data_IF_203697205413
#
_entry.id   IF_203697205413
#
_cell.length_a   1.000
_cell.length_b   1.000
_cell.length_c   1.000
_cell.angle_alpha   90.00
_cell.angle_beta   90.00
_cell.angle_gamma   90.00
#
_symmetry.space_group_name_H-M   'P 1'
#
loop_
_entity.id
_entity.type
_entity.pdbx_description
1 polymer ?
#
# COMPACT_ATOMS: atom_id res chain seq x y z
N UNK A 1 -5.05 29.48 33.53
CA UNK A 1 -5.86 28.82 32.17
C UNK A 1 -4.68 29.07 30.54
N UNK A 2 -3.66 30.27 30.56
CA UNK A 2 -2.70 29.84 29.72
C UNK A 2 -1.90 28.61 29.88
N UNK A 3 -1.48 28.60 31.03
CA UNK A 3 -0.22 27.72 31.64
C UNK A 3 -0.56 26.21 31.30
N UNK A 4 -2.11 26.30 31.14
CA UNK A 4 -2.65 24.44 30.68
C UNK A 4 -2.58 24.53 29.14
N UNK A 5 -2.36 25.70 28.75
CA UNK A 5 -2.82 25.77 27.18
C UNK A 5 -1.27 25.56 26.18
N UNK A 6 -0.39 26.11 26.95
CA UNK A 6 1.15 25.64 26.79
C UNK A 6 1.31 24.00 27.24
N UNK A 7 0.99 23.76 28.21
CA UNK A 7 1.23 22.38 28.34
C UNK A 7 0.23 21.08 27.78
N UNK A 8 -0.80 22.19 27.04
CA UNK A 8 -1.16 21.38 25.86
C UNK A 8 -0.60 20.49 24.41
N UNK A 9 0.10 22.11 24.52
CA UNK A 9 0.63 22.03 22.98
C UNK A 9 1.89 21.70 23.30
N UNK A 10 2.58 21.54 24.19
CA UNK A 10 4.27 20.66 24.35
C UNK A 10 3.76 19.03 24.25
N UNK A 11 2.71 18.61 24.75
CA UNK A 11 2.34 17.31 24.87
C UNK A 11 1.78 16.72 23.66
N UNK A 12 0.56 17.49 22.29
CA UNK A 12 0.62 17.50 21.26
C UNK A 12 1.97 17.22 20.56
N UNK A 13 3.22 18.35 20.59
CA UNK A 13 3.88 18.00 19.80
C UNK A 13 4.72 17.24 19.79
N UNK A 14 4.80 16.29 21.31
CA UNK A 14 5.59 15.58 21.32
C UNK A 14 5.18 13.55 21.46
N UNK A 15 3.57 14.26 20.97
CA UNK A 15 2.56 12.87 20.49
C UNK A 15 3.32 12.61 19.04
N UNK A 16 3.24 13.89 18.70
CA UNK A 16 3.42 13.76 17.38
C UNK A 16 4.37 13.80 16.38
N UNK A 17 5.61 14.12 17.22
CA UNK A 17 6.95 13.59 17.00
C UNK A 17 7.35 11.70 17.25
N UNK A 18 6.80 11.35 18.47
CA UNK A 18 6.82 9.83 18.77
C UNK A 18 6.01 9.14 17.82
N UNK A 19 4.75 9.93 17.14
CA UNK A 19 4.17 8.75 15.68
C UNK A 19 5.24 8.88 14.30
N UNK A 20 5.55 9.84 14.45
CA UNK A 20 6.66 10.04 13.11
C UNK A 20 7.83 9.22 13.26
N UNK A 21 8.20 9.36 14.33
CA UNK A 21 9.45 8.14 14.61
C UNK A 21 9.04 7.17 14.64
N UNK A 22 7.60 6.37 15.23
CA UNK A 22 7.08 5.39 15.20
C UNK A 22 7.34 5.07 13.21
N UNK A 23 6.63 5.68 12.64
CA UNK A 23 6.36 6.05 11.00
C UNK A 23 8.08 5.66 10.74
N UNK A 24 8.60 6.15 10.75
CA UNK A 24 10.16 6.18 10.56
C UNK A 24 11.05 4.64 10.18
N UNK A 25 10.54 4.53 11.82
CA UNK A 25 11.09 3.35 12.59
C UNK A 25 10.41 2.28 11.80
N UNK A 26 8.87 1.95 11.51
CA UNK A 26 8.34 0.67 10.49
C UNK A 26 9.12 0.68 9.18
N UNK A 27 9.31 2.11 8.86
CA UNK A 27 10.03 2.34 7.52
C UNK A 27 11.19 1.58 7.59
N UNK A 28 11.89 1.72 8.50
CA UNK A 28 13.63 1.52 8.89
C UNK A 28 14.10 -0.13 8.90
N UNK A 29 13.27 -0.72 9.33
CA UNK A 29 13.60 -2.26 9.37
C UNK A 29 12.58 -3.37 8.96
N UNK A 30 11.63 -2.54 7.69
CA UNK A 30 10.68 -3.93 6.97
C UNK A 30 12.10 -4.81 6.33
N UNK A 31 12.27 -5.85 6.93
CA UNK A 31 12.86 -6.99 6.36
C UNK A 31 12.09 -7.47 4.99
N UNK A 32 12.42 -8.46 3.71
CA UNK A 32 12.31 -8.57 3.02
C UNK A 32 11.34 -10.01 3.42
N UNK A 33 11.69 -10.50 4.31
CA UNK A 33 10.76 -11.55 4.65
C UNK A 33 9.33 -11.16 5.64
N UNK A 34 9.64 -10.07 6.01
CA UNK A 34 8.18 -9.19 6.42
C UNK A 34 7.46 -7.98 5.26
N UNK A 35 7.94 -8.09 3.86
CA UNK A 35 7.25 -7.83 3.53
C UNK A 35 6.62 -8.42 2.06
N UNK A 36 7.56 -9.68 2.36
CA UNK A 36 6.77 -10.88 1.66
C UNK A 36 6.03 -11.48 2.28
N UNK A 37 6.06 -11.28 3.72
CA UNK A 37 4.88 -12.13 4.65
C UNK A 37 3.37 -11.36 4.72
N UNK A 38 3.61 -9.68 4.30
CA UNK A 38 2.46 -9.11 4.15
C UNK A 38 2.12 -9.21 3.13
N UNK A 39 2.32 -9.39 1.93
CA UNK A 39 2.10 -9.40 0.64
C UNK A 39 1.23 -10.70 0.54
N UNK A 40 1.74 -11.76 0.81
CA UNK A 40 1.40 -13.24 1.48
C UNK A 40 0.00 -12.87 1.63
N UNK A 41 -0.64 -11.75 2.45
CA UNK A 41 -1.82 -11.94 2.79
C UNK A 41 -2.86 -11.05 2.16
N UNK A 42 -2.46 -10.79 0.91
CA UNK A 42 -3.16 -10.32 0.10
C UNK A 42 -4.11 -11.29 -0.88
N UNK A 43 -3.31 -12.79 -1.16
CA UNK A 43 -3.69 -13.90 -1.81
C UNK A 43 -5.33 -14.36 -1.69
N UNK A 44 -5.67 -14.51 -0.44
CA UNK A 44 -6.82 -15.14 0.32
C UNK A 44 -7.79 -13.28 -0.11
N UNK A 45 -7.45 -12.65 -0.18
CA UNK A 45 -8.53 -11.78 -0.66
C UNK A 45 -8.62 -11.64 -2.17
N UNK A 46 -7.39 -11.50 -3.13
CA UNK A 46 -7.26 -12.14 -4.35
C UNK A 46 -8.26 -13.08 -4.48
N UNK A 47 -8.32 -14.19 -3.55
CA UNK A 47 -8.38 -15.46 -4.58
C UNK A 47 -10.25 -15.63 -3.81
N UNK A 48 -10.76 -14.66 -3.11
CA UNK A 48 -11.97 -14.44 -2.73
C UNK A 48 -12.93 -13.40 -3.89
N UNK A 49 -12.46 -13.02 -4.81
CA UNK A 49 -12.67 -12.25 -6.34
C UNK A 49 -13.53 -12.79 -7.00
N UNK A 50 -14.47 -12.38 -7.47
CA UNK A 50 -14.89 -13.01 -8.56
C UNK A 50 -13.68 -12.92 -9.86
N UNK A 51 -13.70 -14.01 -10.70
CA UNK A 51 -12.50 -13.78 -12.31
C UNK A 51 -12.91 -12.65 -13.04
N UNK A 52 -14.21 -11.83 -12.88
CA UNK A 52 -14.46 -10.44 -13.56
C UNK A 52 -13.52 -9.34 -12.55
N UNK A 53 -13.34 -9.04 -11.69
CA UNK A 53 -12.95 -8.63 -10.38
C UNK A 53 -11.36 -8.45 -11.06
N UNK A 54 -11.17 -9.91 -10.40
CA UNK A 54 -9.62 -10.25 -10.81
C UNK A 54 -9.47 -9.92 -11.82
N UNK A 55 -9.57 -10.18 -13.20
CA UNK A 55 -9.47 -9.39 -14.50
C UNK A 55 -9.60 -7.43 -14.77
N UNK A 56 -10.78 -7.38 -13.67
CA UNK A 56 -10.52 -5.46 -13.25
C UNK A 56 -9.37 -4.72 -13.04
N UNK A 57 -8.91 -5.54 -11.77
CA UNK A 57 -8.10 -5.44 -10.92
C UNK A 57 -6.96 -5.52 -12.22
N UNK A 58 -6.25 -6.59 -12.74
CA UNK A 58 -4.72 -6.70 -13.64
C UNK A 58 -5.53 -5.62 -14.61
N UNK A 59 -6.73 -5.53 -15.27
CA UNK A 59 -6.37 -4.04 -16.35
C UNK A 59 -6.06 -2.57 -15.70
N UNK A 60 -6.40 -1.92 -14.51
CA UNK A 60 -6.41 -1.67 -13.73
C UNK A 60 -4.72 -0.81 -13.63
N UNK A 61 -4.02 -2.11 -13.68
CA UNK A 61 -3.07 -2.46 -13.41
C UNK A 61 -1.84 -2.72 -13.80
N UNK A 62 -2.08 -3.48 -15.02
CA UNK A 62 -0.96 -2.93 -15.76
C UNK A 62 -1.41 -2.57 -17.21
N UNK A 63 -0.32 -1.86 -17.29
CA UNK A 63 -0.34 -1.29 -18.80
C UNK A 63 0.29 -1.56 -20.01
N UNK A 64 1.17 -2.79 -19.93
CA UNK A 64 1.73 -3.22 -21.30
C UNK A 64 2.21 -4.75 -20.93
N UNK A 65 2.38 -5.37 -21.39
CA UNK A 65 2.97 -7.01 -21.29
C UNK A 65 3.88 -7.17 -22.91
N UNK A 66 4.98 -7.61 -22.67
CA UNK A 66 6.03 -7.62 -23.72
C UNK A 66 6.53 -9.46 -23.88
N UNK A 67 6.13 -10.06 -24.62
CA UNK A 67 6.82 -11.71 -24.37
C UNK A 67 7.80 -11.49 -25.33
N UNK A 68 9.43 -11.68 -25.15
CA UNK A 68 10.58 -11.92 -25.67
C UNK A 68 10.61 -13.71 -25.87
N UNK A 69 9.69 -14.28 -26.96
CA UNK A 69 9.64 -15.63 -27.15
C UNK A 69 11.21 -16.28 -27.27
N UNK A 70 11.86 -15.54 -27.70
CA UNK A 70 13.56 -15.95 -28.64
C UNK A 70 14.35 -16.22 -27.16
N UNK A 71 14.54 -14.62 -26.33
CA UNK A 71 15.38 -14.92 -25.25
C UNK A 71 13.98 -15.47 -23.91
N UNK A 72 13.11 -15.86 -24.29
CA UNK A 72 12.63 -16.39 -22.75
C UNK A 72 11.86 -15.22 -21.71
N UNK A 73 11.94 -14.16 -22.25
CA UNK A 73 11.49 -12.89 -21.40
C UNK A 73 10.43 -12.85 -21.37
N UNK A 74 9.92 -12.59 -20.57
CA UNK A 74 8.41 -11.81 -19.94
C UNK A 74 8.46 -10.68 -19.26
N UNK A 75 8.42 -9.23 -19.80
CA UNK A 75 8.30 -8.01 -19.23
C UNK A 75 6.77 -7.66 -18.85
N UNK A 76 7.16 -7.05 -17.85
CA UNK A 76 4.97 -6.55 -17.69
C UNK A 76 5.73 -5.10 -17.01
N UNK A 77 4.92 -4.30 -17.58
CA UNK A 77 4.97 -2.62 -17.32
C UNK A 77 3.74 -2.26 -16.43
N UNK A 78 3.39 -2.12 -15.73
CA UNK A 78 2.58 -1.10 -14.52
C UNK A 78 2.21 -0.04 -14.71
N UNK A 79 0.82 0.32 -14.99
CA UNK A 79 0.51 2.15 -14.68
C UNK A 79 1.07 2.55 -13.67
N UNK A 80 1.54 3.81 -13.65
CA UNK A 80 2.54 4.63 -12.95
C UNK A 80 1.10 5.04 -11.97
N UNK A 81 0.12 5.10 -12.03
CA UNK A 81 -1.20 4.76 -11.12
C UNK A 81 -2.05 4.31 -10.68
N UNK A 82 -1.62 3.18 -11.23
CA UNK A 82 -2.49 1.87 -10.84
C UNK A 82 -2.57 1.68 -9.51
N UNK A 83 -1.55 1.23 -9.18
CA UNK A 83 -1.91 0.70 -7.61
C UNK A 83 -2.40 1.91 -6.74
N UNK A 84 -2.15 3.35 -7.17
CA UNK A 84 -2.72 4.50 -6.49
C UNK A 84 -4.29 4.47 -6.46
N UNK A 85 -4.89 4.31 -7.57
CA UNK A 85 -6.29 4.31 -8.23
C UNK A 85 -6.79 2.99 -7.33
N UNK A 86 -6.34 1.82 -7.34
CA UNK A 86 -6.64 0.66 -6.92
C UNK A 86 -6.65 0.88 -4.82
N UNK A 87 -5.45 1.42 -4.45
CA UNK A 87 -5.92 2.08 -3.28
C UNK A 87 -7.21 2.75 -2.74
N UNK A 88 -7.13 3.91 -3.69
CA UNK A 88 -8.63 4.66 -3.52
C UNK A 88 -9.81 3.98 -3.69
N UNK A 89 -9.77 3.17 -4.53
CA UNK A 89 -10.94 1.92 -4.61
C UNK A 89 -11.47 1.40 -3.45
N UNK A 90 -10.30 0.35 -2.92
CA UNK A 90 -10.60 -0.46 -1.70
C UNK A 90 -10.66 0.53 -0.80
N UNK A 91 -10.22 1.72 -0.73
CA UNK A 91 -10.34 2.64 0.69
C UNK A 91 -12.15 3.31 0.64
N UNK A 92 -12.43 3.33 -0.78
CA UNK A 92 -14.00 4.15 -0.79
C UNK A 92 -15.22 2.86 -0.54
N UNK A 93 -14.76 1.99 -0.64
CA UNK A 93 -15.72 0.49 -0.31
C UNK A 93 -15.47 0.08 0.85
N UNK A 94 -14.32 0.21 1.40
CA UNK A 94 -13.87 -0.03 3.17
C UNK A 94 -14.90 0.95 3.74
N UNK A 95 -15.68 2.08 3.17
CA UNK A 95 -16.64 2.90 4.42
C UNK A 95 -17.84 2.68 4.68
N UNK A 96 -18.38 2.43 5.88
CA UNK A 96 -19.95 1.95 5.79
C UNK A 96 -20.75 2.99 5.50
#
# INVERSE_FOLDING_TARGET
MAQLEDEAAMLATRRDGVATERQSAVASNLSQEDLTAALGQFDPAWDALYPAEQARIVELLIDQVEIDSQAGMLTVTFHPTGFKALAAEVAREARP
#
